data_IF_762692629116
#
_entry.id   IF_762692629116
#
_cell.length_a   1.000
_cell.length_b   1.000
_cell.length_c   1.000
_cell.angle_alpha   90.00
_cell.angle_beta   90.00
_cell.angle_gamma   90.00
#
_symmetry.space_group_name_H-M   'P 1'
#
loop_
_entity.id
_entity.type
_entity.pdbx_description
1 polymer ?
#
# COMPACT_ATOMS: atom_id res chain seq x y z
N UNK A 1 10.18 26.70 -17.98
CA UNK A 1 9.63 27.52 -17.12
C UNK A 1 7.71 27.17 -16.45
N UNK A 2 8.29 25.62 -15.94
CA UNK A 2 6.43 25.10 -15.31
C UNK A 2 6.54 25.47 -13.68
N UNK A 3 6.03 26.22 -13.70
CA UNK A 3 5.16 27.08 -12.41
C UNK A 3 4.96 26.11 -11.21
N UNK A 4 5.49 25.78 -10.32
CA UNK A 4 5.34 24.94 -9.43
C UNK A 4 4.13 25.25 -8.49
N UNK A 5 2.67 24.89 -8.80
CA UNK A 5 1.35 25.38 -8.07
C UNK A 5 1.71 25.99 -6.75
N UNK A 6 1.40 26.94 -6.52
CA UNK A 6 1.07 27.90 -5.29
C UNK A 6 0.68 26.91 -4.08
N UNK A 7 0.06 25.74 -4.44
CA UNK A 7 -0.75 24.94 -2.72
C UNK A 7 0.08 24.28 -2.15
N UNK A 8 1.59 23.59 -2.71
CA UNK A 8 2.33 22.62 -2.06
C UNK A 8 2.76 23.65 -1.16
N UNK A 9 3.27 24.29 -1.04
CA UNK A 9 4.20 26.17 0.07
C UNK A 9 3.01 26.03 0.98
N UNK A 10 1.26 26.19 0.72
CA UNK A 10 0.37 26.00 1.99
C UNK A 10 0.32 24.77 2.44
N UNK A 11 0.85 23.62 2.40
CA UNK A 11 -0.06 22.26 2.70
C UNK A 11 1.27 21.96 4.16
N UNK A 12 2.71 22.47 3.38
CA UNK A 12 3.21 21.79 4.91
C UNK A 12 3.40 23.07 6.26
N UNK A 13 3.46 24.56 5.58
CA UNK A 13 2.68 25.62 6.87
C UNK A 13 1.33 25.07 7.55
N UNK A 14 0.56 24.11 7.19
CA UNK A 14 -0.71 23.69 7.94
C UNK A 14 -0.48 22.19 8.78
N UNK A 15 0.88 21.54 8.26
CA UNK A 15 0.99 20.47 8.73
C UNK A 15 1.43 20.29 10.32
N UNK A 16 2.49 21.00 10.17
CA UNK A 16 3.17 21.92 11.07
C UNK A 16 2.66 22.11 12.67
N UNK A 17 1.17 22.35 12.38
CA UNK A 17 0.44 23.05 13.60
C UNK A 17 -0.18 21.43 14.20
N UNK A 18 -0.21 20.22 13.24
CA UNK A 18 -1.69 19.15 13.94
C UNK A 18 -0.50 18.43 15.27
N UNK A 19 -1.25 18.94 16.25
CA UNK A 19 -0.45 17.61 17.61
C UNK A 19 -0.04 16.46 17.48
N UNK A 20 0.88 16.16 17.85
CA UNK A 20 1.66 14.47 17.81
C UNK A 20 0.30 13.55 18.28
N UNK A 21 -0.36 13.68 19.17
CA UNK A 21 -1.65 12.95 19.49
C UNK A 21 -2.35 12.72 18.31
N UNK A 22 -2.59 13.60 17.36
CA UNK A 22 -3.52 13.47 16.14
C UNK A 22 -2.48 12.93 15.23
N UNK A 23 -1.52 12.88 14.89
CA UNK A 23 -1.01 11.87 13.85
C UNK A 23 -0.63 10.63 14.52
N UNK A 24 -1.16 10.36 15.49
CA UNK A 24 -1.33 8.51 16.32
C UNK A 24 -2.08 7.86 15.95
N UNK A 25 -2.68 8.37 15.31
CA UNK A 25 -4.24 7.27 14.84
C UNK A 25 -3.74 7.24 13.20
N UNK A 26 -3.59 6.04 12.88
CA UNK A 26 -4.72 5.50 11.94
C UNK A 26 -4.14 4.66 11.05
N UNK A 27 -5.10 3.32 10.65
CA UNK A 27 -4.83 2.76 10.17
C UNK A 27 -6.89 2.80 9.91
N UNK A 28 -7.54 2.70 8.83
CA UNK A 28 -8.90 2.99 8.07
C UNK A 28 -8.35 4.42 7.82
N UNK A 29 -7.78 4.82 6.20
CA UNK A 29 -6.67 5.45 5.59
C UNK A 29 -7.54 5.47 3.70
N UNK A 30 -7.67 7.11 3.66
CA UNK A 30 -8.09 7.24 2.05
C UNK A 30 -7.95 6.12 1.00
N UNK A 31 -7.10 5.21 1.42
CA UNK A 31 -6.29 4.29 0.43
C UNK A 31 -7.40 3.66 0.06
N UNK A 32 -8.33 2.65 1.32
CA UNK A 32 -9.39 1.97 0.96
C UNK A 32 -10.28 2.82 0.96
N UNK A 33 -10.86 2.81 -1.01
CA UNK A 33 -11.92 3.52 -1.07
C UNK A 33 -12.88 2.52 -1.26
N UNK A 34 -13.07 1.25 -1.40
CA UNK A 34 -13.94 0.38 -1.50
C UNK A 34 -15.14 0.44 -1.41
N UNK A 35 -15.86 0.50 -1.94
CA UNK A 35 -17.88 1.56 -1.81
C UNK A 35 -17.74 2.79 -1.26
N UNK A 36 -16.36 3.61 -1.77
CA UNK A 36 -16.70 4.98 -1.38
C UNK A 36 -17.53 5.91 -2.77
N UNK A 37 -18.51 6.28 -2.33
CA UNK A 37 -18.86 7.45 -3.31
C UNK A 37 -18.47 8.42 -3.69
N UNK A 38 -18.86 9.12 -4.90
CA UNK A 38 -17.93 11.00 -5.00
C UNK A 38 -16.95 11.21 -5.84
N UNK A 39 -16.35 10.12 -6.11
CA UNK A 39 -15.53 10.34 -7.26
C UNK A 39 -15.85 10.31 -9.07
N UNK A 40 -15.08 11.46 -9.19
CA UNK A 40 -15.35 11.35 -11.18
C UNK A 40 -15.65 10.47 -11.53
N UNK A 41 -16.18 10.09 -12.91
CA UNK A 41 -16.02 9.26 -13.91
C UNK A 41 -14.66 8.80 -14.25
N UNK A 42 -14.45 7.78 -14.39
CA UNK A 42 -13.11 7.33 -14.52
C UNK A 42 -12.95 7.31 -16.34
N UNK A 43 -11.84 8.57 -15.97
CA UNK A 43 -11.35 8.62 -17.75
C UNK A 43 -10.37 7.85 -18.49
N UNK A 44 -11.09 6.70 -19.29
CA UNK A 44 -10.00 5.94 -20.44
C UNK A 44 -9.46 6.73 -21.70
N UNK A 45 -7.88 6.64 -20.54
CA UNK A 45 -7.50 7.50 -21.63
C UNK A 45 -5.88 6.73 -21.96
N UNK A 46 -5.58 6.50 -23.01
CA UNK A 46 -4.07 5.96 -23.74
C UNK A 46 -3.09 7.07 -22.87
N UNK A 47 -2.39 6.50 -22.01
CA UNK A 47 -1.38 7.16 -21.17
C UNK A 47 -0.16 6.42 -21.29
N UNK A 48 0.94 6.97 -21.93
CA UNK A 48 2.59 6.31 -21.57
C UNK A 48 2.40 5.96 -19.97
N UNK A 49 3.27 5.20 -19.65
CA UNK A 49 3.74 4.67 -18.54
C UNK A 49 4.63 5.58 -17.37
N UNK A 50 5.33 6.17 -18.43
CA UNK A 50 6.30 7.29 -17.56
C UNK A 50 5.67 8.78 -18.65
N UNK A 51 5.38 9.83 -17.98
CA UNK A 51 5.47 10.92 -18.43
C UNK A 51 6.14 11.86 -17.96
N UNK A 52 7.30 11.94 -17.22
CA UNK A 52 8.17 12.43 -16.54
C UNK A 52 9.59 11.30 -16.25
N UNK A 53 11.05 11.76 -16.61
CA UNK A 53 12.18 10.81 -16.36
C UNK A 53 11.87 10.74 -14.56
N UNK A 54 11.83 11.55 -13.89
CA UNK A 54 11.72 11.11 -12.67
C UNK A 54 11.02 10.08 -12.02
N UNK A 55 9.77 9.17 -12.78
CA UNK A 55 8.85 8.62 -12.67
C UNK A 55 9.91 7.29 -13.47
N UNK A 56 10.40 7.62 -14.35
CA UNK A 56 11.52 6.12 -14.65
C UNK A 56 11.88 5.89 -13.29
N UNK A 57 13.03 6.62 -12.57
CA UNK A 57 13.52 6.55 -11.32
C UNK A 57 13.31 5.96 -10.24
N UNK A 58 11.69 6.67 -10.03
CA UNK A 58 10.67 6.22 -8.72
C UNK A 58 10.44 4.81 -8.71
N UNK A 59 10.15 3.97 -10.33
CA UNK A 59 9.58 3.01 -10.59
C UNK A 59 11.12 2.27 -10.41
N UNK A 60 12.00 2.35 -10.57
CA UNK A 60 13.65 1.61 -10.68
C UNK A 60 13.90 1.20 -8.94
N UNK A 61 13.31 2.85 -8.30
CA UNK A 61 13.66 1.91 -6.82
C UNK A 61 13.28 1.36 -5.99
N UNK A 62 12.00 0.46 -6.89
CA UNK A 62 11.40 -0.29 -6.28
C UNK A 62 12.12 -1.48 -6.23
N UNK A 63 12.06 -2.46 -7.35
CA UNK A 63 12.68 -3.46 -7.25
C UNK A 63 14.16 -3.41 -7.15
N UNK A 64 15.29 -2.15 -6.39
CA UNK A 64 16.40 -1.99 -6.20
C UNK A 64 16.17 -2.08 -4.71
N UNK A 65 15.65 -1.56 -4.13
CA UNK A 65 15.32 -1.27 -2.56
C UNK A 65 15.02 -2.87 -2.11
N UNK A 66 13.75 -3.18 -3.00
CA UNK A 66 13.63 -4.86 -2.48
C UNK A 66 14.89 -5.65 -2.64
N UNK A 67 15.67 -5.74 -4.09
CA UNK A 67 16.50 -6.34 -4.13
C UNK A 67 17.92 -6.40 -3.10
N UNK A 68 18.03 -5.48 -2.66
CA UNK A 68 19.17 -5.46 -1.90
C UNK A 68 18.44 -5.35 0.18
N UNK A 69 17.09 -6.00 0.45
CA UNK A 69 16.46 -6.32 1.67
C UNK A 69 16.36 -5.42 2.18
N UNK A 70 16.45 -4.02 1.23
CA UNK A 70 15.79 -2.81 2.69
C UNK A 70 14.28 -2.04 2.71
N UNK A 71 13.72 -2.74 1.95
CA UNK A 71 12.16 -2.76 2.39
C UNK A 71 12.17 -4.29 1.91
N UNK A 72 10.52 -4.65 2.10
CA UNK A 72 9.49 -5.46 1.44
C UNK A 72 8.33 -4.77 1.07
N UNK A 73 7.19 -5.66 0.19
CA UNK A 73 6.54 -5.30 -0.26
C UNK A 73 5.10 -4.89 0.20
N UNK A 74 5.06 -4.88 1.80
CA UNK A 74 4.21 -4.69 2.82
C UNK A 74 4.61 -3.26 3.34
N UNK A 75 5.76 -3.19 3.34
CA UNK A 75 6.56 -2.15 4.24
C UNK A 75 6.06 -0.89 2.90
N UNK A 76 6.62 -1.15 1.89
CA UNK A 76 6.09 -0.01 1.17
C UNK A 76 4.85 0.41 0.37
N UNK A 77 3.65 -1.06 0.78
CA UNK A 77 2.62 -0.41 0.51
C UNK A 77 1.99 0.54 1.98
N UNK A 78 2.26 -0.24 3.11
CA UNK A 78 2.19 0.61 4.71
C UNK A 78 2.60 2.01 4.76
N UNK A 79 4.23 2.33 4.09
CA UNK A 79 4.53 3.68 3.50
C UNK A 79 3.22 4.64 2.76
N UNK A 80 2.93 4.05 1.66
CA UNK A 80 1.65 4.83 1.19
C UNK A 80 0.79 5.05 1.78
N UNK A 81 0.37 4.29 2.44
CA UNK A 81 -1.03 3.92 3.12
C UNK A 81 -0.90 5.23 4.71
N UNK A 82 0.30 5.73 4.77
CA UNK A 82 0.81 6.78 5.91
C UNK A 82 1.30 8.37 5.20
N UNK A 83 0.76 8.35 3.78
CA UNK A 83 1.36 9.59 2.93
C UNK A 83 0.62 10.96 3.12
N UNK A 84 -0.66 10.63 4.09
CA UNK A 84 -1.90 12.07 4.48
C UNK A 84 -2.79 11.91 3.38
N UNK A 85 -3.74 11.72 3.39
CA UNK A 85 -5.25 11.56 2.53
C UNK A 85 -5.14 12.58 1.37
N UNK A 86 -5.16 14.15 1.62
CA UNK A 86 -4.80 15.40 0.77
C UNK A 86 -3.97 14.83 -0.25
N UNK A 87 -2.62 14.92 -0.32
CA UNK A 87 -1.39 14.71 -0.46
C UNK A 87 -1.68 13.18 -1.46
N UNK A 88 -2.43 12.15 -1.01
CA UNK A 88 -3.03 10.72 -1.85
C UNK A 88 -3.70 10.95 -3.08
N UNK A 89 -4.50 11.72 -2.76
CA UNK A 89 -5.52 12.23 -3.16
C UNK A 89 -5.32 13.29 -4.53
N UNK A 90 -4.50 13.90 -4.48
CA UNK A 90 -4.04 15.20 -5.06
C UNK A 90 -2.45 15.00 -5.81
N UNK A 91 -1.72 13.90 -5.47
CA UNK A 91 -0.09 13.75 -6.50
C UNK A 91 -0.45 12.69 -7.43
N UNK A 92 0.03 12.63 -8.40
CA UNK A 92 0.56 11.46 -9.76
C UNK A 92 0.90 10.23 -8.90
N UNK A 93 0.71 9.34 -9.13
CA UNK A 93 0.54 7.72 -8.76
C UNK A 93 2.36 7.56 -8.38
N UNK A 94 3.51 8.42 -9.01
CA UNK A 94 4.65 8.11 -8.74
C UNK A 94 5.19 8.74 -7.43
N UNK A 95 4.64 9.63 -6.79
CA UNK A 95 4.22 10.35 -5.73
C UNK A 95 4.36 9.72 -4.71
N UNK A 96 3.06 8.45 -4.86
CA UNK A 96 2.99 7.82 -3.76
C UNK A 96 4.41 6.74 -3.44
N UNK A 97 4.78 6.80 -4.43
CA UNK A 97 5.98 5.69 -3.97
C UNK A 97 7.34 6.67 -3.55
N UNK A 98 7.60 7.78 -4.14
CA UNK A 98 8.93 8.50 -3.59
C UNK A 98 8.48 8.81 -2.22
N UNK A 99 6.84 9.46 -1.77
CA UNK A 99 7.10 9.24 -0.28
C UNK A 99 7.09 8.34 0.52
N UNK A 100 6.78 6.74 0.24
CA UNK A 100 6.80 5.58 0.67
C UNK A 100 8.16 5.37 1.09
N UNK A 101 9.33 5.61 0.11
CA UNK A 101 10.97 5.26 -0.02
C UNK A 101 11.44 6.69 1.28
N UNK A 102 10.91 7.65 0.72
CA UNK A 102 11.19 8.74 1.86
C UNK A 102 11.69 8.64 3.09
N UNK A 103 10.28 7.85 3.02
CA UNK A 103 9.70 7.76 4.77
C UNK A 103 10.59 6.05 5.13
N UNK A 104 10.81 5.25 4.26
CA UNK A 104 11.04 4.39 4.57
C UNK A 104 12.93 4.05 4.87
N UNK A 105 13.34 4.84 3.93
CA UNK A 105 14.45 4.80 4.27
C UNK A 105 15.21 5.65 5.04
N UNK A 106 14.11 6.17 5.84
CA UNK A 106 14.72 7.05 7.13
C UNK A 106 14.50 5.85 7.96
N UNK A 107 12.71 5.71 8.55
CA UNK A 107 12.67 4.56 9.10
C UNK A 107 13.95 3.66 9.38
N UNK A 108 14.49 3.05 8.46
CA UNK A 108 15.23 2.26 7.84
C UNK A 108 16.82 2.20 8.59
N UNK A 109 16.93 3.60 8.80
CA UNK A 109 18.14 4.20 8.93
C UNK A 109 19.17 4.36 8.08
N UNK A 110 18.70 4.37 6.85
CA UNK A 110 19.40 4.27 5.27
C UNK A 110 20.15 5.77 5.50
N UNK A 111 19.23 6.70 5.53
CA UNK A 111 19.59 8.35 5.33
C UNK A 111 18.69 8.69 6.24
N UNK A 112 19.50 9.75 6.92
CA UNK A 112 18.74 10.66 8.00
C UNK A 112 17.94 11.87 7.28
N UNK A 113 16.99 11.98 8.13
CA UNK A 113 15.79 13.20 7.23
C UNK A 113 16.69 14.80 6.66
N UNK A 114 17.57 14.97 7.90
CA UNK A 114 18.34 16.06 7.71
C UNK A 114 19.42 16.13 6.25
N UNK A 115 19.66 14.49 6.02
CA UNK A 115 20.17 14.67 4.58
C UNK A 115 19.28 14.46 3.59
N UNK A 116 18.14 14.37 3.23
CA UNK A 116 17.02 14.59 2.55
C UNK A 116 16.66 15.85 2.55
N UNK A 117 16.77 16.59 3.53
CA UNK A 117 16.42 17.88 3.83
C UNK A 117 17.81 18.88 3.03
N UNK A 118 18.80 18.66 3.29
CA UNK A 118 19.86 19.41 2.55
C UNK A 118 20.02 19.30 1.19
N UNK A 119 20.05 17.49 0.56
CA UNK A 119 20.29 17.42 -0.99
C UNK A 119 18.63 18.43 -1.70
N UNK A 120 17.37 18.37 -0.71
CA UNK A 120 16.44 19.23 -1.39
C UNK A 120 16.56 20.38 -1.56
N UNK A 121 17.29 21.06 -0.21
CA UNK A 121 17.69 22.91 -0.80
C UNK A 121 18.55 22.75 -1.76
N UNK A 122 19.52 21.94 -1.97
CA UNK A 122 20.96 21.84 -3.06
C UNK A 122 20.25 21.85 -4.28
N UNK A 123 18.82 20.71 -4.30
CA UNK A 123 18.44 20.89 -5.55
C UNK A 123 17.60 21.94 -6.40
N UNK A 124 16.52 22.46 -5.09
CA UNK A 124 15.91 23.84 -5.68
C UNK A 124 16.86 24.65 -5.72
N UNK A 125 17.98 25.20 -5.40
CA UNK A 125 18.99 26.08 -5.58
C UNK A 125 19.49 25.95 -6.66
N UNK A 126 20.46 26.87 -7.30
CA UNK A 126 21.39 26.54 -8.08
C UNK A 126 22.85 25.64 -8.07
N UNK A 127 22.51 24.75 -6.74
CA UNK A 127 23.46 23.60 -6.52
C UNK A 127 23.53 22.34 -7.29
N UNK A 128 24.92 21.84 -8.31
CA UNK A 128 24.76 20.97 -8.61
C UNK A 128 24.75 20.19 -7.48
N UNK A 129 23.93 19.06 -8.09
CA UNK A 129 23.36 17.34 -7.14
C UNK A 129 24.59 16.81 -7.52
N UNK A 130 25.36 16.40 -6.30
CA UNK A 130 26.10 15.24 -6.86
C UNK A 130 25.87 13.76 -6.82
N UNK A 131 25.33 13.53 -8.53
CA UNK A 131 24.86 12.51 -8.18
C UNK A 131 25.77 11.13 -8.61
N UNK A 132 26.96 11.15 -8.38
CA UNK A 132 28.22 10.63 -8.60
C UNK A 132 28.01 8.65 -7.43
N UNK A 133 26.82 8.21 -6.78
CA UNK A 133 26.56 7.44 -6.62
C UNK A 133 26.85 6.33 -7.57
N UNK A 134 27.50 5.34 -7.21
CA UNK A 134 27.08 4.24 -8.27
C UNK A 134 26.00 3.41 -8.10
N UNK A 135 25.12 3.12 -10.01
CA UNK A 135 24.39 1.93 -9.80
C UNK A 135 24.10 1.69 -9.38
N UNK A 136 23.13 1.15 -8.73
CA UNK A 136 22.82 -0.59 -8.23
C UNK A 136 23.18 -1.39 -9.45
N UNK A 137 23.56 -2.24 -9.35
CA UNK A 137 24.22 -3.45 -10.10
C UNK A 137 23.09 -3.81 -11.06
N UNK A 138 22.84 -3.74 -12.73
CA UNK A 138 21.97 -3.75 -13.20
C UNK A 138 21.60 -5.58 -13.43
N UNK A 139 22.31 -6.27 -13.22
CA UNK A 139 21.90 -7.53 -12.80
C UNK A 139 21.47 -7.87 -11.72
N UNK A 140 21.42 -7.48 -10.90
CA UNK A 140 20.68 -7.56 -9.86
C UNK A 140 19.65 -7.51 -9.45
N UNK A 141 19.28 -5.80 -10.00
CA UNK A 141 17.63 -5.71 -9.95
C UNK A 141 17.12 -6.51 -11.17
N UNK A 142 17.69 -7.20 -12.26
CA UNK A 142 16.97 -7.70 -12.85
C UNK A 142 16.81 -8.68 -12.86
N UNK A 143 17.42 -9.56 -11.93
CA UNK A 143 17.25 -11.01 -11.36
C UNK A 143 16.13 -10.77 -9.93
N UNK A 144 15.58 -9.76 -9.66
CA UNK A 144 15.14 -9.39 -8.53
C UNK A 144 13.96 -9.15 -8.81
N UNK A 145 13.34 -8.28 -10.47
CA UNK A 145 12.43 -8.21 -11.15
C UNK A 145 11.98 -9.84 -11.74
N UNK A 146 12.53 -10.88 -12.25
CA UNK A 146 12.79 -11.92 -12.81
C UNK A 146 12.57 -12.88 -11.92
N UNK A 147 13.09 -13.00 -10.76
CA UNK A 147 12.51 -14.32 -9.25
C UNK A 147 11.06 -13.61 -9.22
N UNK A 148 10.82 -12.64 -9.31
CA UNK A 148 9.35 -12.19 -8.39
C UNK A 148 9.52 -12.30 -6.91
N UNK A 149 7.96 -11.94 -6.53
CA UNK A 149 8.16 -12.24 -5.20
C UNK A 149 7.08 -13.05 -4.80
N UNK A 150 7.48 -14.41 -4.32
CA UNK A 150 6.73 -15.52 -3.46
C UNK A 150 6.58 -15.02 -2.15
N UNK A 151 5.12 -14.84 -1.32
CA UNK A 151 4.64 -14.98 -0.62
C UNK A 151 4.30 -15.76 0.17
N UNK A 152 4.44 -17.21 -0.50
CA UNK A 152 3.51 -18.45 -0.19
C UNK A 152 4.44 -18.81 0.47
N UNK A 153 4.73 -19.64 1.61
CA UNK A 153 5.06 -20.34 2.14
C UNK A 153 5.08 -21.78 2.69
N UNK A 154 3.43 -22.45 1.79
CA UNK A 154 3.28 -24.23 1.78
C UNK A 154 1.91 -23.96 2.62
N UNK A 155 2.30 -25.67 3.10
CA UNK A 155 0.88 -25.44 3.67
C UNK A 155 0.51 -25.96 5.67
N UNK A 156 -0.30 -24.69 5.76
CA UNK A 156 -0.96 -24.78 7.06
C UNK A 156 -2.15 -25.57 7.26
N UNK A 157 -2.88 -25.89 8.68
CA UNK A 157 -3.74 -26.43 8.49
C UNK A 157 -5.06 -25.86 9.18
N UNK A 158 -5.79 -25.31 7.27
CA UNK A 158 -6.54 -24.34 7.21
C UNK A 158 -8.11 -24.58 8.29
N UNK A 159 -8.33 -23.64 9.07
CA UNK A 159 -9.43 -23.93 10.01
C UNK A 159 -10.97 -24.06 8.87
N UNK A 160 -10.59 -23.32 7.82
CA UNK A 160 -12.10 -23.07 6.99
C UNK A 160 -11.65 -24.31 5.66
N UNK A 161 -12.66 -24.38 4.71
CA UNK A 161 -12.74 -25.40 3.47
C UNK A 161 -13.51 -24.44 2.60
N UNK A 162 -13.47 -24.87 1.25
CA UNK A 162 -14.51 -24.56 0.12
C UNK A 162 -15.86 -24.99 0.71
N UNK A 163 -16.41 -23.90 0.51
CA UNK A 163 -18.01 -23.67 0.55
C UNK A 163 -18.73 -23.40 2.36
N UNK A 164 -17.42 -23.34 3.14
CA UNK A 164 -17.84 -23.04 4.35
C UNK A 164 -18.09 -21.30 4.40
N UNK A 165 -19.40 -21.19 5.37
CA UNK A 165 -19.61 -19.47 5.66
C UNK A 165 -19.10 -19.09 6.84
N UNK A 166 -18.02 -18.36 6.55
CA UNK A 166 -17.47 -17.53 7.13
C UNK A 166 -17.63 -15.87 7.37
N UNK A 167 -17.68 -15.03 8.81
CA UNK A 167 -17.85 -13.49 8.58
C UNK A 167 -16.58 -13.07 9.17
N UNK A 168 -16.24 -12.18 8.43
CA UNK A 168 -15.06 -11.33 8.72
C UNK A 168 -15.13 -10.29 9.96
N UNK A 169 -14.02 -10.78 10.48
CA UNK A 169 -14.17 -9.40 11.96
C UNK A 169 -14.28 -8.33 11.78
N UNK A 170 -14.91 -7.41 13.14
CA UNK A 170 -14.78 -5.81 13.05
C UNK A 170 -13.43 -5.88 13.62
N UNK A 171 -12.65 -5.84 12.85
CA UNK A 171 -11.11 -4.93 13.35
C UNK A 171 -10.95 -4.21 12.87
N UNK A 172 -10.03 -3.23 13.22
CA UNK A 172 -9.90 -1.69 13.03
C UNK A 172 -7.99 -1.88 13.71
N UNK A 173 -6.88 -2.06 12.91
CA UNK A 173 -5.96 -2.22 13.11
C UNK A 173 -5.18 -1.16 13.22
N UNK A 174 -4.48 -0.64 13.86
CA UNK A 174 -3.82 0.71 13.37
C UNK A 174 -2.44 1.00 12.36
N UNK A 175 -2.19 -0.71 12.12
CA UNK A 175 -0.80 -1.00 11.72
C UNK A 175 -1.39 -1.14 9.96
N UNK A 176 -0.45 -1.74 9.12
CA UNK A 176 -1.19 -1.98 7.44
C UNK A 176 -1.97 -3.39 7.93
N UNK A 177 -2.82 -3.28 7.39
CA UNK A 177 -3.96 -4.78 6.60
C UNK A 177 -4.54 -4.51 5.41
N UNK A 178 -4.24 -5.85 5.00
CA UNK A 178 -5.02 -6.25 3.84
C UNK A 178 -6.84 -6.47 3.33
N UNK A 179 -7.42 -6.31 4.97
CA UNK A 179 -8.57 -6.26 4.88
C UNK A 179 -9.18 -5.38 4.68
N UNK A 180 -9.78 -4.90 3.43
CA UNK A 180 -11.36 -3.43 3.08
C UNK A 180 -11.59 -3.14 4.00
N UNK A 181 -12.21 -1.81 4.56
CA UNK A 181 -13.09 -1.80 5.44
C UNK A 181 -14.55 -1.83 5.62
N UNK A 182 -14.97 -2.17 3.88
CA UNK A 182 -16.55 -2.49 3.34
C UNK A 182 -16.62 -3.70 3.94
N UNK A 183 -15.63 -4.64 4.06
CA UNK A 183 -16.03 -6.07 4.32
C UNK A 183 -15.80 -6.56 6.07
N UNK A 184 -15.48 -5.16 6.48
CA UNK A 184 -15.93 -5.56 8.10
C UNK A 184 -17.55 -6.04 8.59
N UNK A 185 -17.42 -7.10 9.00
CA UNK A 185 -18.96 -8.05 9.24
C UNK A 185 -19.53 -8.74 8.48
N UNK A 186 -19.21 -8.06 7.54
CA UNK A 186 -19.81 -9.35 6.17
C UNK A 186 -19.83 -10.63 6.16
N UNK A 187 -20.69 -11.26 5.83
CA UNK A 187 -20.89 -12.85 5.93
C UNK A 187 -20.75 -13.18 4.05
N UNK A 188 -19.57 -13.69 4.40
CA UNK A 188 -19.17 -14.87 2.64
C UNK A 188 -19.41 -16.21 2.83
N UNK A 189 -18.62 -17.08 1.81
CA UNK A 189 -18.48 -18.26 1.47
C UNK A 189 -17.10 -18.44 0.99
N UNK A 190 -16.66 -19.36 1.86
CA UNK A 190 -14.80 -19.72 1.43
C UNK A 190 -14.97 -20.17 -0.23
N UNK A 191 -14.74 -19.39 -0.85
CA UNK A 191 -14.64 -20.25 -2.49
C UNK A 191 -13.44 -21.07 -2.74
N UNK A 192 -12.41 -20.26 -2.46
CA UNK A 192 -10.70 -21.27 -2.55
C UNK A 192 -9.99 -21.09 -1.34
N UNK A 193 -9.20 -22.24 -1.01
CA UNK A 193 -8.40 -21.99 -0.51
C UNK A 193 -6.86 -22.35 -0.99
N UNK A 194 -6.29 -20.96 -1.03
CA UNK A 194 -4.81 -21.08 -1.86
C UNK A 194 -3.71 -21.66 -1.29
N UNK A 195 -3.69 -21.86 0.45
CA UNK A 195 -2.13 -22.41 1.24
C UNK A 195 -2.18 -21.24 2.43
N UNK A 196 -0.72 -21.60 2.26
CA UNK A 196 -0.65 -20.48 3.91
C UNK A 196 0.65 -19.10 3.31
N UNK A 197 0.09 -18.26 3.37
CA UNK A 197 0.92 -17.07 3.00
C UNK A 197 1.54 -16.25 4.19
N UNK A 198 2.56 -15.33 4.03
CA UNK A 198 2.99 -14.35 4.87
C UNK A 198 2.18 -13.30 4.99
N UNK A 199 1.72 -13.22 6.20
CA UNK A 199 0.84 -12.27 6.83
C UNK A 199 1.15 -10.72 6.63
N UNK A 200 0.68 -9.68 5.67
CA UNK A 200 0.58 -8.58 5.15
C UNK A 200 1.06 -7.10 6.78
N UNK A 201 0.34 -7.81 7.34
CA UNK A 201 0.07 -6.96 8.54
C UNK A 201 1.27 -6.96 9.51
N UNK A 202 2.17 -8.60 10.08
CA UNK A 202 2.94 -8.56 10.61
C UNK A 202 3.92 -7.95 9.61
N UNK A 203 4.32 -8.42 8.44
CA UNK A 203 5.19 -8.41 7.45
C UNK A 203 5.51 -6.98 7.15
N UNK A 204 4.36 -6.00 7.09
CA UNK A 204 5.01 -4.20 7.08
C UNK A 204 5.54 -3.92 8.06
N UNK A 205 5.43 -4.48 8.99
CA UNK A 205 6.39 -4.16 10.98
C UNK A 205 7.34 -4.93 10.62
N UNK A 206 8.21 -5.66 10.10
CA UNK A 206 9.44 -6.24 9.81
C UNK A 206 9.15 -8.18 10.62
N UNK A 207 8.22 -8.86 10.88
CA UNK A 207 7.61 -10.02 11.25
C UNK A 207 6.98 -10.42 10.52
N UNK A 208 7.47 -11.72 10.14
CA UNK A 208 7.32 -12.47 9.18
C UNK A 208 6.62 -14.03 10.68
N UNK A 209 4.95 -13.35 9.89
CA UNK A 209 4.09 -14.70 10.02
C UNK A 209 3.65 -15.44 9.27
N UNK A 210 2.82 -16.07 8.99
CA UNK A 210 2.51 -17.01 7.99
C UNK A 210 0.24 -17.65 8.47
N UNK A 211 -0.31 -17.09 7.69
CA UNK A 211 -1.83 -17.30 8.04
C UNK A 211 -2.03 -17.86 6.39
N UNK A 212 -2.98 -19.45 6.64
CA UNK A 212 -3.88 -19.71 5.60
C UNK A 212 -4.55 -18.55 4.57
N UNK A 213 -4.32 -18.49 3.74
CA UNK A 213 -5.20 -16.97 2.50
C UNK A 213 -6.42 -17.87 1.52
N UNK A 214 -7.85 -17.43 1.92
CA UNK A 214 -8.55 -18.00 1.04
C UNK A 214 -9.25 -16.71 0.89
N UNK A 215 -10.14 -17.24 -0.96
CA UNK A 215 -10.76 -16.37 -1.68
C UNK A 215 -12.16 -16.58 -0.82
N UNK A 216 -12.74 -15.74 -0.85
CA UNK A 216 -14.45 -15.63 0.01
C UNK A 216 -14.81 -14.81 -0.81
N UNK A 217 -15.68 -15.49 -1.32
CA UNK A 217 -16.99 -15.08 -2.19
C UNK A 217 -18.62 -13.74 -1.39
N UNK A 218 -18.50 -12.66 -1.82
CA UNK A 218 -19.60 -11.97 -0.96
C UNK A 218 -20.65 -11.46 -1.96
N UNK A 219 -21.97 -11.71 -1.56
CA UNK A 219 -23.13 -11.12 -1.60
C UNK A 219 -22.91 -9.76 -1.80
N UNK A 220 -23.25 -9.11 -3.09
CA UNK A 220 -23.48 -7.75 -3.09
C UNK A 220 -24.64 -7.18 -2.04
N UNK A 221 -25.85 -7.95 -1.89
CA UNK A 221 -27.33 -7.38 -1.22
C UNK A 221 -26.38 -7.66 0.59
N UNK A 222 -25.27 -8.02 0.83
CA UNK A 222 -24.75 -8.46 1.98
C UNK A 222 -23.79 -6.90 2.22
N UNK A 223 -23.29 -6.64 1.49
CA UNK A 223 -22.31 -5.70 1.23
C UNK A 223 -23.20 -4.26 1.28
N UNK A 224 -24.25 -3.96 0.43
CA UNK A 224 -24.63 -2.82 -0.13
C UNK A 224 -26.26 -2.88 0.06
N UNK A 225 -26.62 -3.87 0.44
CA UNK A 225 -28.16 -4.06 0.72
C UNK A 225 -29.01 -4.13 -0.32
N UNK A 226 -30.08 -3.98 -0.44
CA UNK A 226 -31.31 -4.77 -0.93
C UNK A 226 -31.41 -4.01 -2.78
N UNK A 227 -30.49 -2.89 -2.95
CA UNK A 227 -30.90 -2.02 -4.09
C UNK A 227 -29.27 -2.70 -4.89
N UNK A 228 -28.50 -3.26 -4.47
CA UNK A 228 -27.16 -4.03 -4.94
C UNK A 228 -27.71 -4.58 -6.02
N UNK A 229 -26.44 -4.51 -7.22
CA UNK A 229 -26.81 -5.27 -8.34
C UNK A 229 -26.85 -7.09 -8.45
N UNK A 230 -27.75 -7.69 -8.90
CA UNK A 230 -27.77 -8.75 -8.48
C UNK A 230 -27.43 -9.78 -9.52
N UNK A 231 -26.79 -11.52 -9.06
CA UNK A 231 -26.42 -11.96 -9.97
C UNK A 231 -24.81 -11.46 -10.13
N UNK A 232 -24.48 -10.68 -9.11
CA UNK A 232 -22.89 -10.57 -8.92
C UNK A 232 -22.49 -10.82 -8.27
N UNK A 233 -20.75 -11.37 -7.99
CA UNK A 233 -19.99 -11.56 -6.62
C UNK A 233 -18.98 -10.85 -6.53
N UNK A 234 -18.39 -10.02 -4.84
CA UNK A 234 -17.33 -9.52 -4.95
C UNK A 234 -16.48 -10.64 -3.95
N UNK A 235 -15.22 -10.76 -4.93
CA UNK A 235 -14.20 -11.90 -4.45
C UNK A 235 -13.08 -10.61 -3.95
N UNK A 236 -12.51 -11.77 -2.48
CA UNK A 236 -11.26 -10.79 -1.78
C UNK A 236 -10.87 -12.35 -1.34
N UNK A 237 -9.52 -12.15 -1.28
CA UNK A 237 -8.47 -13.00 -0.51
C UNK A 237 -8.30 -12.42 0.83
N UNK A 238 -8.51 -13.12 1.93
CA UNK A 238 -8.94 -12.64 3.30
C UNK A 238 -7.84 -13.81 4.03
N UNK A 239 -6.74 -13.66 4.83
CA UNK A 239 -5.96 -14.31 5.73
C UNK A 239 -6.76 -15.14 6.67
N UNK A 240 -6.61 -16.13 7.29
CA UNK A 240 -7.45 -16.72 8.25
C UNK A 240 -7.66 -16.05 9.48
N UNK A 241 -6.86 -15.30 9.73
CA UNK A 241 -6.68 -14.39 11.40
C UNK A 241 -8.20 -13.32 11.07
N UNK A 242 -8.69 -12.98 9.69
CA UNK A 242 -9.89 -11.84 9.36
C UNK A 242 -11.36 -12.56 9.24
N UNK A 243 -11.20 -13.48 9.56
CA UNK A 243 -12.20 -14.65 9.71
C UNK A 243 -12.20 -15.02 11.02
N UNK A 244 -13.75 -15.80 11.08
CA UNK A 244 -14.62 -15.96 11.85
C UNK A 244 -15.48 -16.90 11.50
N UNK A 245 -15.63 -18.07 12.11
CA UNK A 245 -17.23 -18.87 12.17
C UNK A 245 -18.78 -17.76 12.53
N UNK A 246 -19.29 -17.93 11.46
CA UNK A 246 -20.93 -17.58 12.09
C UNK A 246 -20.85 -17.98 13.18
N UNK A 247 -21.62 -16.89 13.70
CA UNK A 247 -22.58 -16.94 15.11
C UNK A 247 -23.51 -17.64 15.21
#
# INVERSE_FOLDING_TARGET
MNSIHPLLHTYESVLVRIPERLRQRRMDGVHDMGGTDGFDPVMPVEHPYFTADWERRAFAMLPSLVGQDVINMHEFRHGVERMGGVRYLSTPYYEHWLAAFERLLVENGIVSAAAVERRLDAALGDGDLDLSGGDPDAATVTATIEDGHVSERGVDDPAFEAGDRVQVRNEHPKGHTRCPDYLRRASGTVDAVHGAFVLPDANAHGREVVDPLYAVRFDPEELWGPDAERNEAIYADLWERYLEAPA
#
